data_IF_600204724248
#
_entry.id   IF_600204724248
#
_cell.length_a   1.000
_cell.length_b   1.000
_cell.length_c   1.000
_cell.angle_alpha   90.00
_cell.angle_beta   90.00
_cell.angle_gamma   90.00
#
_symmetry.space_group_name_H-M   'P 1'
#
loop_
_entity.id
_entity.type
_entity.pdbx_description
1 polymer ?
#
# COMPACT_ATOMS: atom_id res chain seq x y z
N UNK A 1 -24.74 20.10 -10.94
CA UNK A 1 -24.76 18.99 -11.11
C UNK A 1 -24.77 18.17 -9.37
N UNK A 2 -25.44 17.64 -9.02
CA UNK A 2 -25.81 16.66 -7.17
C UNK A 2 -24.96 16.34 -7.44
N UNK A 3 -23.69 16.25 -7.05
CA UNK A 3 -22.38 15.16 -6.68
C UNK A 3 -23.07 14.90 -5.27
N UNK A 4 -24.04 13.65 -5.03
CA UNK A 4 -24.58 12.27 -4.42
C UNK A 4 -22.85 11.81 -4.56
N UNK A 5 -21.90 12.28 -2.86
CA UNK A 5 -21.03 11.40 -2.80
C UNK A 5 -21.29 9.64 -2.13
N UNK A 6 -20.82 9.19 -3.26
CA UNK A 6 -21.33 7.69 -2.84
C UNK A 6 -19.96 7.12 -1.44
N UNK A 7 -21.51 6.65 -0.65
CA UNK A 7 -20.58 6.41 1.05
C UNK A 7 -20.83 5.41 0.67
N UNK A 8 -19.41 4.48 0.95
CA UNK A 8 -19.20 3.05 0.96
C UNK A 8 -19.13 2.49 2.48
N UNK A 9 -19.99 1.57 2.93
CA UNK A 9 -19.47 0.56 3.71
C UNK A 9 -18.18 0.02 4.03
N UNK A 10 -17.42 -0.68 5.31
CA UNK A 10 -16.31 -1.16 5.52
C UNK A 10 -16.22 -2.07 4.65
N UNK A 11 -17.32 -2.92 4.20
CA UNK A 11 -17.51 -4.42 3.61
C UNK A 11 -16.96 -3.57 2.16
N UNK A 12 -17.71 -2.92 1.44
CA UNK A 12 -17.71 -2.23 0.06
C UNK A 12 -16.43 -2.05 -0.25
N UNK A 13 -15.33 -1.17 1.07
CA UNK A 13 -14.24 -0.84 1.08
C UNK A 13 -13.56 -2.07 0.77
N UNK A 14 -13.69 -2.91 1.87
CA UNK A 14 -12.41 -4.30 2.14
C UNK A 14 -12.69 -5.20 0.49
N UNK A 15 -13.90 -5.12 -0.10
CA UNK A 15 -14.38 -5.65 -1.25
C UNK A 15 -13.70 -4.92 -2.30
N UNK A 16 -13.46 -3.46 -2.49
CA UNK A 16 -12.95 -2.70 -3.50
C UNK A 16 -10.98 -2.41 -3.35
N UNK A 17 -10.82 -2.38 -1.98
CA UNK A 17 -9.19 -2.92 -1.82
C UNK A 17 -9.07 -4.19 -1.51
N UNK A 18 -9.51 -5.02 -1.23
CA UNK A 18 -8.71 -6.66 -1.19
C UNK A 18 -8.14 -6.40 -0.01
N UNK A 19 -8.35 -5.70 0.99
CA UNK A 19 -7.80 -5.56 2.42
C UNK A 19 -9.23 -6.08 3.37
N UNK A 20 -8.94 -7.19 4.44
CA UNK A 20 -10.16 -7.43 5.14
C UNK A 20 -10.80 -6.51 6.08
N UNK A 21 -11.46 -6.61 5.90
CA UNK A 21 -12.69 -5.44 7.46
C UNK A 21 -11.92 -5.62 8.84
N UNK A 22 -10.98 -6.83 9.42
CA UNK A 22 -10.01 -6.40 10.29
C UNK A 22 -8.88 -5.83 10.48
N UNK A 23 -8.39 -5.79 9.10
CA UNK A 23 -7.31 -4.71 8.83
C UNK A 23 -7.69 -3.42 8.46
N UNK A 24 -8.84 -2.97 7.65
CA UNK A 24 -9.49 -1.60 8.21
C UNK A 24 -9.81 -1.08 9.21
N UNK A 25 -10.56 -1.85 10.38
CA UNK A 25 -10.73 -1.56 11.59
C UNK A 25 -9.31 -1.31 12.41
N UNK A 26 -8.09 -1.94 11.88
CA UNK A 26 -6.99 -2.06 12.69
C UNK A 26 -6.12 -0.55 12.40
N UNK A 27 -6.20 -0.64 10.74
CA UNK A 27 -5.93 1.17 10.13
C UNK A 27 -6.99 2.73 11.22
N UNK A 28 -8.12 2.43 11.15
CA UNK A 28 -9.07 3.28 11.65
C UNK A 28 -8.38 3.28 13.26
N UNK A 29 -8.33 2.04 14.04
CA UNK A 29 -7.62 2.46 15.45
C UNK A 29 -6.16 2.87 15.84
N UNK A 30 -5.35 2.69 14.87
CA UNK A 30 -4.45 3.14 14.90
C UNK A 30 -4.51 4.63 14.23
N UNK A 31 -5.35 5.37 13.50
CA UNK A 31 -5.56 6.59 12.93
C UNK A 31 -4.54 6.82 11.65
N UNK A 32 -4.87 5.67 11.02
CA UNK A 32 -4.06 5.75 9.47
C UNK A 32 -5.33 5.98 8.80
N UNK A 33 -6.73 5.54 8.96
CA UNK A 33 -8.00 6.20 8.45
C UNK A 33 -8.56 6.86 8.84
N UNK A 34 -10.01 7.55 8.94
CA UNK A 34 -10.87 7.88 9.45
C UNK A 34 -11.97 7.96 8.84
N UNK A 35 -13.01 7.04 9.40
CA UNK A 35 -14.53 7.42 8.80
C UNK A 35 -15.03 8.47 9.20
N UNK A 36 -15.95 8.58 7.83
CA UNK A 36 -16.78 10.14 7.92
C UNK A 36 -17.92 9.92 9.05
N UNK A 37 -18.42 8.96 9.22
CA UNK A 37 -19.21 8.62 10.54
C UNK A 37 -18.75 8.90 11.82
N UNK A 38 -19.33 9.52 12.92
CA UNK A 38 -18.36 9.33 14.16
C UNK A 38 -19.66 10.42 15.16
N UNK A 39 -20.55 10.45 14.54
CA UNK A 39 -22.27 11.61 15.32
C UNK A 39 -23.61 11.03 14.94
N UNK A 40 -23.83 9.91 16.59
CA UNK A 40 -24.79 9.77 16.95
C UNK A 40 -25.98 8.70 16.24
N UNK A 41 -25.81 8.10 14.80
CA UNK A 41 -26.18 7.06 14.47
C UNK A 41 -25.77 6.56 13.02
N UNK A 42 -24.86 5.62 12.77
CA UNK A 42 -25.62 4.02 13.34
C UNK A 42 -24.17 2.99 12.36
N UNK A 43 -23.73 4.03 11.72
CA UNK A 43 -22.72 2.65 10.69
C UNK A 43 -21.69 3.86 10.12
N UNK A 44 -20.47 3.71 10.08
CA UNK A 44 -19.11 3.84 9.54
C UNK A 44 -19.07 3.95 8.01
N UNK A 45 -18.84 5.12 7.52
CA UNK A 45 -19.03 5.05 5.92
C UNK A 45 -17.85 6.08 5.51
N UNK A 46 -17.36 5.45 4.05
CA UNK A 46 -16.27 5.85 3.72
C UNK A 46 -16.67 6.36 2.26
N UNK A 47 -15.40 7.96 1.90
CA UNK A 47 -15.53 8.26 0.35
C UNK A 47 -15.04 7.27 -0.64
N UNK A 48 -15.20 7.91 -1.80
CA UNK A 48 -14.25 7.91 -2.73
C UNK A 48 -12.57 7.96 -2.33
N UNK A 49 -11.96 9.57 -1.76
CA UNK A 49 -11.22 9.93 -1.44
C UNK A 49 -10.39 8.67 -0.46
N UNK A 50 -11.44 8.59 0.21
CA UNK A 50 -10.61 7.22 1.22
C UNK A 50 -10.38 5.86 1.02
N UNK A 51 -10.93 5.38 0.04
CA UNK A 51 -10.88 4.17 -1.23
C UNK A 51 -9.62 4.42 -1.79
N UNK A 52 -9.06 5.43 -2.25
CA UNK A 52 -7.64 6.03 -2.88
C UNK A 52 -6.52 5.88 -2.26
N UNK A 53 -7.35 6.73 -0.72
CA UNK A 53 -6.08 6.66 0.49
C UNK A 53 -5.63 5.48 1.19
N UNK A 54 -6.65 4.40 1.27
CA UNK A 54 -6.38 3.24 1.68
C UNK A 54 -5.45 2.39 0.55
N UNK A 55 -5.72 2.34 -0.86
CA UNK A 55 -5.08 1.78 -1.71
C UNK A 55 -3.81 2.45 -1.60
N UNK A 56 -3.43 3.58 -1.61
CA UNK A 56 -2.02 4.19 -1.20
C UNK A 56 -1.42 3.62 -0.31
N UNK A 57 -1.73 3.79 0.89
CA UNK A 57 -1.62 2.88 2.37
C UNK A 57 -1.19 1.68 1.92
N UNK A 58 -1.88 0.68 1.14
CA UNK A 58 -1.72 -0.60 1.09
C UNK A 58 -0.21 -1.02 -0.41
N UNK A 59 0.06 0.33 -1.06
CA UNK A 59 1.39 0.27 -1.65
C UNK A 59 2.30 0.50 -0.93
N UNK A 60 2.14 1.83 0.38
CA UNK A 60 3.51 1.99 1.12
C UNK A 60 3.43 0.82 2.12
N UNK A 61 3.00 -0.04 2.44
CA UNK A 61 3.18 -1.45 2.92
C UNK A 61 3.68 -2.08 2.47
N UNK A 62 2.95 -2.29 1.25
CA UNK A 62 3.98 -3.33 0.24
C UNK A 62 5.51 -3.09 -0.02
N UNK A 63 5.67 -1.84 0.12
CA UNK A 63 6.94 -1.72 -0.29
C UNK A 63 8.30 -1.74 0.73
N UNK A 64 7.25 -2.48 2.25
CA UNK A 64 8.33 -2.47 3.39
C UNK A 64 8.16 -1.18 4.10
N UNK A 65 7.23 0.02 3.97
CA UNK A 65 7.25 0.71 4.71
C UNK A 65 6.85 0.32 5.81
N UNK A 66 7.68 0.66 7.37
CA UNK A 66 7.11 0.41 8.75
C UNK A 66 6.05 1.14 8.81
N UNK A 67 5.25 0.46 9.45
CA UNK A 67 3.61 0.99 10.08
C UNK A 67 3.82 2.54 10.93
N UNK A 68 5.13 2.58 11.60
CA UNK A 68 5.04 3.88 12.13
C UNK A 68 5.19 5.05 11.48
N UNK A 69 6.07 5.02 10.03
CA UNK A 69 6.54 6.09 9.27
C UNK A 69 4.94 6.10 8.47
N UNK A 70 4.59 5.15 8.16
CA UNK A 70 3.01 5.20 7.62
C UNK A 70 1.94 6.17 8.59
N UNK A 71 1.95 5.76 9.56
CA UNK A 71 1.78 6.73 10.59
C UNK A 71 2.01 8.69 10.47
N UNK A 72 3.27 8.53 10.21
CA UNK A 72 3.91 9.86 10.13
C UNK A 72 3.28 10.67 9.45
N UNK A 73 3.48 9.76 8.24
CA UNK A 73 2.63 10.15 6.82
C UNK A 73 1.39 10.78 6.72
N UNK A 74 0.59 9.89 7.83
CA UNK A 74 -0.83 10.08 7.70
C UNK A 74 -1.00 11.60 8.83
N UNK A 75 -0.40 12.09 9.81
CA UNK A 75 -0.41 12.77 10.96
C UNK A 75 -0.03 14.57 9.71
N UNK A 76 1.15 14.26 9.04
CA UNK A 76 1.75 15.06 8.20
C UNK A 76 0.80 15.33 6.87
N UNK A 77 -0.30 14.26 6.75
CA UNK A 77 -1.59 14.63 5.65
C UNK A 77 -2.18 15.33 6.41
N UNK A 78 -2.51 15.33 7.54
CA UNK A 78 -3.71 15.79 8.08
C UNK A 78 -3.48 17.49 8.53
N UNK A 79 -2.25 17.88 8.81
CA UNK A 79 -1.96 19.30 8.68
C UNK A 79 -1.62 19.93 7.63
N UNK A 80 -2.29 19.08 6.84
CA UNK A 80 -2.61 20.23 5.20
C UNK A 80 -1.45 20.51 4.51
N UNK A 81 -1.48 21.16 3.67
CA UNK A 81 0.01 21.88 2.69
C UNK A 81 0.84 22.02 3.61
N UNK A 82 0.95 22.54 4.59
CA UNK A 82 2.18 23.09 5.10
C UNK A 82 3.61 21.98 5.10
N UNK A 83 2.86 20.90 5.22
CA UNK A 83 3.70 19.37 5.33
C UNK A 83 4.21 18.87 3.98
N UNK A 84 3.81 19.36 2.97
CA UNK A 84 4.23 19.17 1.40
C UNK A 84 5.90 18.71 1.37
N UNK A 85 6.59 19.68 1.79
CA UNK A 85 8.25 19.38 1.64
C UNK A 85 8.29 18.07 2.53
N UNK A 86 7.47 17.26 3.68
CA UNK A 86 8.33 16.68 4.42
C UNK A 86 7.80 15.59 4.06
N UNK A 87 6.10 15.83 3.50
CA UNK A 87 5.77 14.25 2.59
C UNK A 87 6.56 13.85 1.54
N UNK A 88 7.09 15.11 0.60
CA UNK A 88 7.57 14.72 -0.17
C UNK A 88 8.83 13.95 -0.21
N UNK A 89 9.69 14.78 0.70
CA UNK A 89 10.74 13.69 1.44
C UNK A 89 10.76 12.45 1.53
N UNK A 90 9.99 12.08 2.46
CA UNK A 90 9.35 10.72 2.76
C UNK A 90 9.44 9.95 1.53
N UNK A 91 8.25 10.32 0.78
CA UNK A 91 7.92 9.68 -0.61
C UNK A 91 9.37 9.48 -1.39
N UNK A 92 10.55 10.16 -1.56
CA UNK A 92 11.65 10.08 -1.95
C UNK A 92 12.43 9.16 -1.78
N UNK A 93 12.58 9.08 -0.37
CA UNK A 93 13.06 7.93 0.50
C UNK A 93 13.04 6.85 0.11
N UNK A 94 11.48 7.03 0.52
CA UNK A 94 10.35 5.18 -0.21
C UNK A 94 11.18 4.95 -1.43
N UNK A 95 11.30 6.16 -2.48
CA UNK A 95 11.48 5.50 -3.91
C UNK A 95 12.92 4.80 -4.05
N UNK A 96 13.98 5.24 -3.03
CA UNK A 96 15.51 5.29 -3.02
C UNK A 96 15.22 3.65 -2.71
N UNK A 97 14.76 3.48 -1.68
CA UNK A 97 14.64 1.63 -1.13
C UNK A 97 13.81 1.01 -1.69
N UNK A 98 12.59 1.45 -2.72
CA UNK A 98 12.33 0.36 -3.83
C UNK A 98 13.37 0.04 -4.58
N UNK A 99 13.52 1.15 -5.29
CA UNK A 99 14.91 1.17 -6.59
C UNK A 99 16.03 0.02 -6.12
N UNK A 100 16.76 0.31 -4.85
CA UNK A 100 17.58 -0.35 -4.64
C UNK A 100 17.12 -1.87 -4.35
N UNK A 101 15.98 -1.85 -3.86
CA UNK A 101 15.50 -3.45 -3.42
C UNK A 101 15.38 -4.14 -4.89
N UNK A 102 14.85 -3.91 -6.20
CA UNK A 102 14.40 -3.74 -7.48
C UNK A 102 15.89 -4.28 -7.80
N UNK A 103 16.84 -3.37 -8.06
CA UNK A 103 18.48 -4.01 -8.30
C UNK A 103 18.56 -5.26 -7.33
N UNK A 104 18.47 -5.12 -6.28
CA UNK A 104 18.95 -6.49 -5.42
C UNK A 104 18.24 -7.90 -6.43
N UNK A 105 16.48 -7.64 -6.42
CA UNK A 105 15.85 -8.39 -6.76
C UNK A 105 16.48 -9.02 -8.47
N UNK A 106 16.63 -7.75 -8.99
CA UNK A 106 17.47 -8.32 -10.32
C UNK A 106 18.86 -9.27 -10.28
N UNK A 107 19.38 -8.84 -9.02
CA UNK A 107 20.76 -8.95 -9.21
C UNK A 107 20.48 -11.26 -8.89
N UNK A 108 19.70 -11.16 -7.89
CA UNK A 108 19.13 -13.02 -7.81
C UNK A 108 18.60 -13.34 -8.85
N UNK A 109 17.79 -12.61 -9.68
CA UNK A 109 17.22 -12.84 -10.97
C UNK A 109 18.12 -13.89 -11.26
N UNK A 110 19.18 -13.07 -12.00
CA UNK A 110 20.69 -13.66 -12.69
C UNK A 110 21.02 -14.78 -12.20
N UNK A 111 21.34 -14.84 -10.82
CA UNK A 111 22.03 -16.16 -10.22
C UNK A 111 20.78 -17.67 -10.58
N UNK A 112 19.71 -17.63 -10.71
CA UNK A 112 18.50 -18.45 -10.68
C UNK A 112 18.47 -18.83 -12.37
N UNK A 113 18.45 -17.52 -13.12
CA UNK A 113 18.30 -17.65 -14.79
C UNK A 113 19.38 -18.84 -15.19
N UNK A 114 20.61 -18.29 -14.21
CA UNK A 114 22.07 -19.32 -14.78
C UNK A 114 21.72 -20.79 -14.51
N UNK A 115 21.48 -20.75 -13.15
CA UNK A 115 20.65 -22.51 -12.73
C UNK A 115 19.89 -23.12 -13.62
N UNK A 116 18.78 -22.03 -14.01
CA UNK A 116 17.88 -22.66 -14.61
C UNK A 116 17.96 -23.64 -15.99
N UNK A 117 19.43 -22.25 -16.69
CA UNK A 117 19.57 -23.01 -18.00
C UNK A 117 20.69 -24.22 -17.92
N UNK A 118 21.50 -23.88 -16.66
CA UNK A 118 22.60 -25.01 -16.91
C UNK A 118 21.82 -26.39 -16.66
N UNK A 119 20.90 -26.22 -15.73
CA UNK A 119 20.10 -27.63 -15.36
C UNK A 119 19.51 -27.89 -16.72
N UNK A 120 18.68 -27.26 -17.45
CA UNK A 120 18.17 -27.52 -18.91
C UNK A 120 19.07 -28.03 -19.84
N UNK A 121 20.62 -27.68 -19.79
CA UNK A 121 21.28 -28.33 -20.61
C UNK A 121 21.65 -29.85 -20.57
N UNK A 122 22.25 -29.86 -19.22
CA UNK A 122 22.52 -30.92 -18.24
C UNK A 122 21.21 -32.10 -18.38
N UNK A 123 19.92 -31.99 -18.54
CA UNK A 123 18.61 -32.60 -19.03
C UNK A 123 18.76 -32.99 -20.65
N UNK A 124 19.08 -31.99 -21.34
CA UNK A 124 19.31 -32.31 -22.79
C UNK A 124 19.69 -33.28 -22.90
N UNK A 125 21.15 -32.93 -22.55
CA UNK A 125 22.06 -33.90 -22.83
C UNK A 125 22.15 -35.55 -22.29
N UNK A 126 21.22 -35.95 -21.38
CA UNK A 126 21.03 -36.50 -20.90
C UNK A 126 19.54 -37.67 -21.60
N UNK A 127 18.84 -37.15 -22.18
CA UNK A 127 17.63 -37.41 -22.97
C UNK A 127 18.40 -37.90 -23.94
N UNK A 128 18.52 -39.62 -24.38
CA UNK A 128 18.85 -40.39 -25.47
C UNK A 128 17.85 -39.77 -26.93
#
# INVERSE_FOLDING_TARGET
>A
MNTQTELLTIQEVAEATGLSVHTLRYYERIGLIHSIGRAQNTHRRYSMDDVGWIEFLKKLRATGMPIHQMLRYAELQRMGDETLPERLEMLKELRRNVEAHMAELQEHLKVIQYKIELYGELLAERTP
#
